data_IF_422011339371
#
_entry.id   IF_422011339371
#
_cell.length_a   1.000
_cell.length_b   1.000
_cell.length_c   1.000
_cell.angle_alpha   90.00
_cell.angle_beta   90.00
_cell.angle_gamma   90.00
#
_symmetry.space_group_name_H-M   'P 1'
#
loop_
_entity.id
_entity.type
_entity.pdbx_description
1 polymer ?
#
# COMPACT_ATOMS: atom_id res chain seq x y z
N UNK A 1 -18.91 -4.06 -1.61
CA UNK A 1 -18.35 -4.11 -0.34
C UNK A 1 -17.25 -4.46 -0.95
N UNK A 2 -15.85 -4.39 -0.13
CA UNK A 2 -14.47 -5.69 -0.37
C UNK A 2 -14.31 -5.82 0.93
N UNK A 3 -14.31 -7.36 0.61
CA UNK A 3 -13.97 -8.39 2.37
C UNK A 3 -12.73 -8.83 1.96
N UNK A 4 -11.83 -8.40 3.02
CA UNK A 4 -10.53 -8.91 1.80
C UNK A 4 -9.85 -7.59 1.40
N UNK A 5 -8.99 -6.87 1.23
CA UNK A 5 -8.17 -5.71 0.73
C UNK A 5 -6.72 -5.99 0.63
N UNK A 6 -6.11 -5.84 -0.58
CA UNK A 6 -5.12 -6.09 -0.54
C UNK A 6 -4.41 -5.01 -1.92
N UNK A 7 -3.71 -4.09 -1.22
CA UNK A 7 -3.24 -2.82 -2.11
C UNK A 7 -1.30 -3.19 -2.65
N UNK A 8 -1.37 -3.85 -3.72
CA UNK A 8 -0.01 -4.31 -4.64
C UNK A 8 0.17 -2.45 -4.92
N UNK A 9 1.68 -2.39 -4.78
CA UNK A 9 2.34 -0.92 -5.22
C UNK A 9 3.98 -1.03 -5.49
N UNK A 10 4.18 -0.86 -6.18
CA UNK A 10 5.91 -0.83 -6.73
C UNK A 10 7.09 0.09 -6.60
N UNK A 11 7.66 0.04 -5.57
CA UNK A 11 8.86 0.89 -4.61
C UNK A 11 9.57 0.97 -6.00
N UNK A 12 10.15 2.40 -6.24
CA UNK A 12 11.59 2.86 -7.01
C UNK A 12 12.82 2.27 -6.04
N UNK A 13 13.30 1.39 -7.23
CA UNK A 13 15.12 0.67 -6.32
C UNK A 13 15.29 1.71 -5.41
N UNK A 14 15.92 1.25 -4.38
CA UNK A 14 16.79 1.95 -3.28
C UNK A 14 15.53 2.41 -2.09
N UNK A 15 14.21 1.92 -2.13
CA UNK A 15 13.40 2.00 -1.47
C UNK A 15 13.40 1.04 -0.44
N UNK A 16 13.15 0.64 0.72
CA UNK A 16 12.82 -0.31 1.92
C UNK A 16 11.54 -0.01 2.73
N UNK A 17 10.57 -0.92 2.67
CA UNK A 17 9.78 -0.77 3.72
C UNK A 17 10.30 -0.82 5.48
N UNK A 18 10.50 -0.42 6.70
CA UNK A 18 10.72 -0.95 7.51
C UNK A 18 9.80 -1.18 8.89
N UNK A 19 8.71 -0.28 8.38
CA UNK A 19 8.01 -0.68 9.59
C UNK A 19 6.25 -0.15 8.96
N UNK A 20 4.79 -0.98 9.26
CA UNK A 20 3.83 -0.12 9.14
C UNK A 20 2.85 -0.21 9.86
N UNK A 21 1.96 0.16 9.66
CA UNK A 21 0.44 -0.07 10.77
C UNK A 21 -0.96 0.07 9.93
N UNK A 22 -1.61 -0.75 10.47
CA UNK A 22 -3.02 -0.82 9.72
C UNK A 22 -3.24 -1.76 8.84
N UNK A 23 -1.43 -2.04 8.41
CA UNK A 23 -1.94 -3.30 7.19
C UNK A 23 -0.50 -3.87 7.33
N UNK A 24 -0.13 -5.54 6.70
CA UNK A 24 0.59 -5.85 6.70
C UNK A 24 1.68 -5.41 5.33
N UNK A 25 2.89 -5.31 5.64
CA UNK A 25 3.75 -5.05 4.26
C UNK A 25 4.75 -5.98 3.59
N UNK A 26 4.42 -6.74 2.95
CA UNK A 26 5.28 -7.70 1.75
C UNK A 26 5.77 -7.89 0.51
N UNK A 27 6.76 -7.61 0.02
CA UNK A 27 7.95 -7.93 0.75
C UNK A 27 8.37 -6.25 0.77
N UNK A 28 9.64 -6.01 1.53
CA UNK A 28 9.85 -5.00 2.03
C UNK A 28 10.26 -3.62 1.21
N UNK A 29 10.55 -4.61 -0.28
CA UNK A 29 11.82 -3.72 -1.63
C UNK A 29 10.82 -4.16 -2.80
N UNK A 30 10.86 -3.42 -3.87
CA UNK A 30 10.54 -4.07 -5.29
C UNK A 30 8.89 -3.68 -4.99
N UNK A 31 8.27 -4.63 -5.40
CA UNK A 31 6.41 -4.85 -5.22
C UNK A 31 6.21 -5.10 -4.11
N UNK A 32 5.98 -3.91 -3.11
CA UNK A 32 5.17 -4.40 -2.03
C UNK A 32 3.96 -4.31 -1.85
N UNK A 33 3.17 -5.46 -1.50
CA UNK A 33 1.75 -6.27 -0.80
C UNK A 33 2.04 -5.45 0.61
N UNK A 34 0.78 -4.74 0.90
CA UNK A 34 -0.22 -3.78 2.00
C UNK A 34 -1.31 -4.56 1.86
N UNK A 35 -1.18 -5.20 2.63
CA UNK A 35 -2.66 -6.84 3.24
C UNK A 35 -3.06 -6.11 4.57
N UNK A 36 -4.38 -5.94 4.15
CA UNK A 36 -5.25 -5.62 5.31
C UNK A 36 -5.51 -6.79 6.89
N UNK A 37 -5.30 -5.99 7.60
CA UNK A 37 -5.73 -6.28 9.15
C UNK A 37 -6.96 -7.55 9.79
N UNK A 38 -7.32 -7.78 10.02
CA UNK A 38 -8.68 -8.62 10.51
C UNK A 38 -9.72 -7.47 10.75
N UNK A 39 -9.20 -6.82 11.84
CA UNK A 39 -10.08 -5.62 12.28
C UNK A 39 -10.38 -4.43 10.87
N UNK A 40 -9.89 -4.47 10.08
CA UNK A 40 -9.82 -3.22 8.88
C UNK A 40 -9.93 -3.72 7.57
N UNK A 41 -10.61 -5.59 7.58
CA UNK A 41 -10.79 -6.41 6.38
C UNK A 41 -11.63 -6.22 5.67
N UNK A 42 -12.62 -4.79 5.69
CA UNK A 42 -13.93 -4.86 5.24
C UNK A 42 -14.28 -3.38 4.98
N UNK A 43 -14.11 -3.10 3.81
CA UNK A 43 -14.23 -1.74 3.25
C UNK A 43 -15.81 -1.46 2.22
N UNK A 44 -16.43 -0.70 3.29
CA UNK A 44 -17.55 -0.58 2.37
C UNK A 44 -17.88 0.05 1.63
N UNK A 45 -18.72 0.34 0.36
CA UNK A 45 -19.03 1.70 -0.47
C UNK A 45 -19.01 2.57 -0.18
N UNK A 46 -18.12 3.30 -0.90
CA UNK A 46 -17.80 5.02 0.21
C UNK A 46 -16.78 4.94 1.26
N UNK A 47 -16.61 3.82 2.05
CA UNK A 47 -15.81 4.21 2.89
C UNK A 47 -14.45 4.06 2.47
N UNK A 48 -13.46 4.74 3.45
CA UNK A 48 -11.97 4.79 3.45
C UNK A 48 -11.32 3.97 4.57
N UNK A 49 -10.04 3.52 3.97
CA UNK A 49 -9.12 2.58 5.03
C UNK A 49 -7.73 3.52 5.11
N UNK A 50 -7.10 4.16 6.18
CA UNK A 50 -6.23 5.00 6.28
C UNK A 50 -5.10 3.87 6.66
N UNK A 51 -3.67 3.25 5.95
CA UNK A 51 -2.93 2.95 6.50
C UNK A 51 -1.62 3.89 6.04
N UNK A 52 -0.65 3.30 6.86
CA UNK A 52 0.53 3.97 6.98
C UNK A 52 2.06 3.11 6.89
N UNK A 53 2.77 3.50 6.26
CA UNK A 53 4.39 3.01 6.46
C UNK A 53 5.72 3.50 6.41
N UNK A 54 6.33 3.15 6.99
CA UNK A 54 7.93 3.98 6.94
C UNK A 54 8.38 3.23 6.19
N UNK A 55 9.31 3.52 5.33
CA UNK A 55 10.51 3.43 4.34
C UNK A 55 11.71 4.00 4.46
N UNK A 56 12.84 3.51 4.52
CA UNK A 56 14.00 4.31 4.15
C UNK A 56 14.15 4.51 2.66
N UNK A 57 14.35 5.27 1.99
CA UNK A 57 15.12 5.71 0.81
C UNK A 57 16.54 5.99 0.90
N UNK A 58 17.33 5.74 -0.24
CA UNK A 58 19.39 6.28 -0.10
C UNK A 58 19.31 7.15 -0.92
N UNK A 59 17.92 7.80 -1.40
CA UNK A 59 18.02 9.26 -2.47
C UNK A 59 17.25 9.49 -3.36
N UNK A 60 16.19 8.17 -3.65
CA UNK A 60 15.34 8.11 -4.44
C UNK A 60 13.96 8.31 -3.65
N UNK A 61 13.69 9.22 -3.52
CA UNK A 61 11.94 9.92 -2.93
C UNK A 61 10.80 9.59 -4.21
N UNK A 62 11.24 8.82 -5.13
CA UNK A 62 9.97 8.90 -6.09
C UNK A 62 8.72 7.95 -5.77
N UNK A 63 7.82 8.27 -5.55
CA UNK A 63 6.29 7.69 -5.38
C UNK A 63 6.06 6.67 -6.53
N UNK A 64 5.34 5.57 -6.13
CA UNK A 64 5.23 4.16 -6.32
C UNK A 64 4.14 5.37 -7.36
N UNK A 65 4.37 4.46 -9.10
CA UNK A 65 3.75 5.08 -10.26
C UNK A 65 2.69 4.53 -10.46
N UNK A 66 2.02 3.46 -9.67
CA UNK A 66 0.70 2.22 -9.77
C UNK A 66 0.47 1.42 -8.62
N UNK A 67 -0.39 1.63 -8.15
CA UNK A 67 -1.14 0.91 -7.39
C UNK A 67 -2.67 0.25 -7.25
N UNK A 68 -2.74 -0.76 -6.96
CA UNK A 68 -3.85 -1.61 -7.32
C UNK A 68 -4.28 -2.40 -5.90
N UNK A 69 -5.72 -2.05 -5.43
CA UNK A 69 -6.39 -2.49 -4.74
C UNK A 69 -6.88 -3.70 -5.40
N UNK A 70 -6.82 -5.10 -4.91
CA UNK A 70 -7.52 -5.82 -4.95
C UNK A 70 -7.30 -6.36 -6.68
N UNK A 71 -6.47 -6.14 -6.94
CA UNK A 71 -6.45 -5.90 -8.67
C UNK A 71 -7.06 -4.74 -9.85
N UNK A 72 -7.76 -4.25 -8.63
CA UNK A 72 -8.02 -3.01 -9.80
C UNK A 72 -7.08 -1.56 -9.60
N UNK A 73 -7.15 -0.89 -10.86
CA UNK A 73 -6.11 0.08 -10.61
C UNK A 73 -6.58 1.53 -9.75
N UNK A 74 -6.11 2.35 -8.77
CA UNK A 74 -6.44 3.03 -7.99
C UNK A 74 -5.89 4.34 -8.55
N UNK A 75 -7.03 5.11 -8.91
CA UNK A 75 -5.94 6.40 -9.32
C UNK A 75 -5.34 6.91 -8.31
N UNK A 76 -4.14 7.54 -8.24
CA UNK A 76 -3.50 8.60 -7.45
C UNK A 76 -3.95 9.80 -7.54
N UNK A 77 -4.87 10.24 -6.65
CA UNK A 77 -5.44 11.29 -6.40
C UNK A 77 -3.87 11.96 -5.51
N UNK A 78 -2.80 12.47 -6.21
CA UNK A 78 -2.07 13.20 -5.80
C UNK A 78 -2.32 14.59 -6.30
N UNK A 79 -2.23 15.75 -5.33
CA UNK A 79 -2.46 17.29 -5.51
C UNK A 79 -1.26 18.00 -5.36
#
# INVERSE_FOLDING_TARGET
MIHGWSLAFTLPGGQAVTSGWNADYSPASGQVTARNLSHNATIAPGASVGIGFQAVHTGDTAAPGSYTLNGTACAVTGS
#
